data_IF_879821240849
#
_entry.id   IF_879821240849
#
_cell.length_a   1.000
_cell.length_b   1.000
_cell.length_c   1.000
_cell.angle_alpha   90.00
_cell.angle_beta   90.00
_cell.angle_gamma   90.00
#
_symmetry.space_group_name_H-M   'P 1'
#
loop_
_entity.id
_entity.type
_entity.pdbx_description
1 polymer ?
#
# COMPACT_ATOMS: atom_id res chain seq x y z
N UNK A 1 -52.97 12.75 -51.17
CA UNK A 1 -51.91 13.15 -50.57
C UNK A 1 -51.19 12.34 -49.62
N UNK A 2 -50.99 10.80 -50.39
CA UNK A 2 -50.56 9.73 -49.18
C UNK A 2 -49.24 9.90 -48.12
N UNK A 3 -48.99 9.95 -46.90
CA UNK A 3 -48.28 10.39 -46.19
C UNK A 3 -47.62 8.78 -45.71
N UNK A 4 -46.47 9.11 -46.20
CA UNK A 4 -46.04 7.14 -46.25
C UNK A 4 -45.48 6.82 -44.61
N UNK A 5 -46.24 6.49 -44.14
CA UNK A 5 -46.06 5.72 -42.68
C UNK A 5 -45.06 4.98 -42.36
N UNK A 6 -44.19 4.57 -43.11
CA UNK A 6 -43.04 3.52 -42.90
C UNK A 6 -41.86 4.22 -43.02
N UNK A 7 -41.87 5.64 -43.24
CA UNK A 7 -40.61 6.38 -42.67
C UNK A 7 -40.55 7.07 -40.82
N UNK A 8 -41.77 7.18 -40.54
CA UNK A 8 -42.02 7.12 -39.14
C UNK A 8 -41.45 6.12 -38.31
N UNK A 9 -42.05 4.76 -38.56
CA UNK A 9 -41.64 3.83 -37.63
C UNK A 9 -40.15 3.74 -37.89
N UNK A 10 -39.09 3.87 -38.43
CA UNK A 10 -38.02 3.41 -38.79
C UNK A 10 -36.95 4.61 -38.09
N UNK A 11 -37.66 5.53 -37.47
CA UNK A 11 -37.04 6.62 -36.79
C UNK A 11 -36.90 6.75 -35.47
N UNK A 12 -38.44 6.14 -35.37
CA UNK A 12 -38.47 5.66 -33.47
C UNK A 12 -37.74 4.51 -33.09
N UNK A 13 -37.37 3.64 -33.88
CA UNK A 13 -36.87 2.10 -33.43
C UNK A 13 -35.51 2.48 -33.46
N UNK A 14 -34.56 3.65 -34.49
CA UNK A 14 -33.32 3.85 -33.89
C UNK A 14 -33.10 4.80 -32.33
N UNK A 15 -33.99 5.78 -32.30
CA UNK A 15 -33.98 6.43 -31.01
C UNK A 15 -34.39 5.70 -29.78
N UNK A 16 -35.06 4.57 -29.91
CA UNK A 16 -35.33 3.48 -28.98
C UNK A 16 -33.77 2.54 -28.42
N UNK A 17 -33.13 2.24 -29.87
CA UNK A 17 -31.83 1.40 -29.52
C UNK A 17 -30.75 2.20 -28.92
N UNK A 18 -30.65 3.65 -29.23
CA UNK A 18 -30.00 4.51 -28.82
C UNK A 18 -29.65 4.86 -26.70
N UNK A 19 -31.12 4.98 -26.93
CA UNK A 19 -31.40 5.21 -25.36
C UNK A 19 -31.62 3.79 -24.69
N UNK A 20 -31.59 2.60 -25.29
CA UNK A 20 -31.49 0.97 -24.46
C UNK A 20 -29.68 1.08 -24.22
N UNK A 21 -28.86 1.56 -25.36
CA UNK A 21 -27.63 1.33 -25.45
C UNK A 21 -26.44 2.20 -24.52
N UNK A 22 -27.58 3.46 -23.75
CA UNK A 22 -27.21 4.17 -22.74
C UNK A 22 -27.37 4.27 -21.66
N UNK A 23 -28.90 3.28 -21.27
CA UNK A 23 -29.14 2.65 -20.19
C UNK A 23 -28.33 1.19 -20.06
N UNK A 24 -27.39 0.79 -20.66
CA UNK A 24 -26.60 -0.36 -20.11
C UNK A 24 -25.42 0.03 -19.89
N UNK A 25 -24.91 1.42 -19.67
CA UNK A 25 -23.65 1.32 -19.48
C UNK A 25 -22.93 2.23 -18.44
N UNK A 26 -24.00 2.38 -17.42
CA UNK A 26 -24.01 3.48 -16.27
C UNK A 26 -24.28 2.75 -14.38
N UNK A 27 -24.35 1.41 -14.43
CA UNK A 27 -24.35 0.53 -13.56
C UNK A 27 -23.45 -0.17 -13.61
N UNK A 28 -22.05 -0.05 -13.86
CA UNK A 28 -20.59 -1.21 -13.14
C UNK A 28 -19.62 -0.36 -12.38
N UNK A 29 -20.66 0.61 -11.90
CA UNK A 29 -19.67 1.99 -11.03
C UNK A 29 -20.10 1.66 -9.58
N UNK A 30 -21.24 1.08 -9.02
CA UNK A 30 -22.36 1.46 -7.85
C UNK A 30 -23.08 0.15 -7.11
N UNK A 31 -22.52 -0.91 -7.84
CA UNK A 31 -23.36 -1.92 -6.80
C UNK A 31 -22.16 -3.20 -6.74
N UNK A 32 -21.08 -3.05 -5.82
CA UNK A 32 -20.20 -3.26 -4.66
C UNK A 32 -20.04 -3.10 -3.71
N UNK A 33 -20.60 -2.09 -3.39
CA UNK A 33 -20.79 -1.01 -1.97
C UNK A 33 -22.04 -1.57 -0.87
N UNK A 34 -22.32 -2.54 -1.28
CA UNK A 34 -23.24 -3.64 -0.59
C UNK A 34 -22.99 -5.11 -0.35
N UNK A 35 -22.36 -5.50 0.58
CA UNK A 35 -22.13 -7.21 0.89
C UNK A 35 -20.52 -7.42 0.64
N UNK A 36 -19.69 -6.66 0.63
CA UNK A 36 -18.53 -7.08 1.47
C UNK A 36 -18.00 -7.36 2.61
N UNK A 37 -17.50 -8.51 3.26
CA UNK A 37 -16.65 -8.54 4.60
C UNK A 37 -15.87 -7.99 3.99
N UNK A 38 -15.10 -7.06 4.23
CA UNK A 38 -13.59 -6.51 4.13
C UNK A 38 -12.98 -7.74 3.75
N UNK A 39 -12.54 -8.10 2.29
CA UNK A 39 -11.76 -9.64 2.05
C UNK A 39 -10.76 -9.06 2.96
N UNK A 40 -9.60 -9.40 3.56
CA UNK A 40 -8.72 -9.04 4.11
C UNK A 40 -7.28 -9.62 2.60
N UNK A 41 -6.77 -9.16 2.02
CA UNK A 41 -5.98 -9.41 1.02
C UNK A 41 -4.79 -9.86 2.10
N UNK A 42 -4.32 -11.14 1.50
CA UNK A 42 -3.41 -11.79 2.39
C UNK A 42 -2.52 -12.30 1.25
N UNK A 43 -1.10 -12.47 1.20
CA UNK A 43 -0.22 -12.80 0.76
C UNK A 43 0.30 -14.20 0.48
N UNK A 44 0.50 -14.50 -0.22
CA UNK A 44 1.46 -16.04 -0.63
C UNK A 44 2.54 -15.77 -0.03
N UNK A 45 2.99 -17.52 0.45
CA UNK A 45 4.14 -17.69 0.81
C UNK A 45 5.43 -17.62 -0.07
N UNK A 46 5.20 -17.66 -1.30
CA UNK A 46 6.45 -17.13 -2.02
C UNK A 46 6.60 -15.71 -2.39
N UNK A 47 5.64 -15.20 -2.34
CA UNK A 47 5.43 -13.61 -2.48
C UNK A 47 6.19 -13.26 -1.41
N UNK A 48 6.07 -13.64 0.03
CA UNK A 48 7.05 -13.25 1.14
C UNK A 48 8.47 -13.25 1.19
N UNK A 49 8.24 -14.81 0.23
CA UNK A 49 10.14 -14.68 0.37
C UNK A 49 10.96 -13.87 -1.06
N UNK A 50 9.93 -13.10 -1.58
CA UNK A 50 10.67 -12.41 -2.82
C UNK A 50 10.80 -10.79 -2.20
N UNK A 51 10.03 -10.34 -0.92
CA UNK A 51 10.72 -8.78 -0.83
C UNK A 51 11.79 -8.71 -0.09
N UNK A 52 12.47 -7.90 0.29
CA UNK A 52 13.21 -6.98 0.18
C UNK A 52 13.06 -6.08 1.53
N UNK A 53 13.76 -5.83 2.55
CA UNK A 53 14.70 -6.67 3.49
C UNK A 53 13.88 -8.22 4.41
N UNK A 54 14.98 -9.19 3.56
CA UNK A 54 14.42 -10.59 4.19
C UNK A 54 14.76 -10.38 5.60
N UNK A 55 13.96 -10.18 6.45
CA UNK A 55 14.52 -10.38 8.01
C UNK A 55 13.42 -10.89 9.11
N UNK A 56 12.65 -11.46 8.64
CA UNK A 56 11.15 -12.77 9.60
C UNK A 56 12.05 -13.65 9.94
N UNK A 57 11.66 -13.21 11.67
CA UNK A 57 12.46 -13.96 11.95
C UNK A 57 11.53 -15.65 12.25
N UNK A 58 11.98 -16.81 11.61
CA UNK A 58 11.22 -18.46 11.74
C UNK A 58 11.41 -18.80 13.02
N UNK A 59 12.83 -18.74 13.62
CA UNK A 59 12.64 -19.13 15.20
C UNK A 59 11.19 -18.80 16.71
N UNK A 60 11.61 -17.55 15.96
CA UNK A 60 10.21 -16.62 17.64
C UNK A 60 8.89 -17.56 16.43
N UNK A 61 8.91 -17.37 15.31
CA UNK A 61 7.57 -17.56 14.79
C UNK A 61 7.64 -18.95 14.97
N UNK A 62 8.21 -20.06 15.20
CA UNK A 62 8.04 -21.24 15.63
C UNK A 62 7.83 -22.02 16.64
N UNK A 63 8.06 -20.57 17.90
CA UNK A 63 8.10 -20.84 19.69
C UNK A 63 7.22 -20.20 19.70
N UNK A 64 6.06 -19.19 18.91
CA UNK A 64 5.02 -19.18 19.11
C UNK A 64 3.76 -19.89 18.05
N UNK A 65 4.14 -20.46 17.86
CA UNK A 65 2.91 -21.37 17.02
C UNK A 65 2.52 -20.79 15.41
N UNK A 66 3.46 -20.14 15.35
CA UNK A 66 2.95 -19.03 14.12
C UNK A 66 2.78 -19.81 12.51
N UNK A 67 4.44 -20.93 12.82
CA UNK A 67 4.44 -21.99 11.68
C UNK A 67 3.33 -22.69 11.29
N UNK A 68 3.44 -23.35 9.75
CA UNK A 68 2.97 -24.58 9.38
C UNK A 68 4.22 -25.50 9.32
N UNK A 69 4.91 -26.25 9.64
CA UNK A 69 5.87 -26.76 9.16
C UNK A 69 7.10 -25.89 9.27
N UNK A 70 7.76 -25.67 8.01
CA UNK A 70 8.64 -24.74 7.34
C UNK A 70 8.40 -22.99 7.17
N UNK A 71 7.39 -23.22 7.02
CA UNK A 71 6.34 -21.82 6.45
C UNK A 71 5.44 -20.98 7.86
N UNK A 72 4.93 -19.88 6.87
CA UNK A 72 4.37 -19.09 7.58
C UNK A 72 2.82 -19.79 7.44
N UNK A 73 2.00 -20.11 8.34
CA UNK A 73 0.50 -20.18 8.62
C UNK A 73 -0.34 -19.50 8.10
N UNK A 74 -1.40 -19.88 7.32
CA UNK A 74 -2.14 -18.97 6.64
C UNK A 74 -2.92 -18.02 7.82
N UNK A 75 -2.86 -18.64 9.08
CA UNK A 75 -3.74 -17.97 10.47
C UNK A 75 -2.35 -16.73 10.22
N UNK A 76 -1.12 -17.26 10.44
CA UNK A 76 0.03 -15.68 10.90
C UNK A 76 0.01 -14.63 10.07
N UNK A 77 -0.68 -15.18 8.47
CA UNK A 77 -0.61 -14.55 7.17
C UNK A 77 -1.96 -13.26 7.46
N UNK A 78 -3.07 -13.97 8.38
CA UNK A 78 -4.49 -12.90 8.44
C UNK A 78 -3.78 -12.27 9.33
N UNK A 79 -3.34 -12.63 10.44
CA UNK A 79 -2.96 -11.66 11.74
C UNK A 79 -2.03 -10.50 11.09
N UNK A 80 -0.87 -10.89 10.30
CA UNK A 80 -0.11 -10.26 9.63
C UNK A 80 -0.78 -9.08 8.61
N UNK A 81 -1.58 -9.25 8.10
CA UNK A 81 -2.19 -8.19 7.54
C UNK A 81 -3.55 -7.65 8.22
N UNK A 82 -4.10 -8.12 9.12
CA UNK A 82 -5.05 -7.31 9.97
C UNK A 82 -3.92 -6.55 10.87
N UNK A 83 -2.81 -6.90 11.01
CA UNK A 83 -1.74 -5.77 11.92
C UNK A 83 -1.77 -4.64 10.58
N UNK A 84 -1.26 -4.89 9.46
CA UNK A 84 -1.12 -4.08 8.10
C UNK A 84 -2.13 -2.97 8.11
N UNK A 85 -3.24 -3.24 7.81
CA UNK A 85 -4.19 -2.92 7.58
C UNK A 85 -4.72 -1.69 8.96
N UNK A 86 -4.86 -2.21 10.23
CA UNK A 86 -4.50 -1.33 11.26
C UNK A 86 -3.30 -0.49 11.67
N UNK A 87 -2.10 -0.73 11.53
CA UNK A 87 -1.10 0.43 11.17
C UNK A 87 -1.01 1.41 10.06
N UNK A 88 -1.84 1.08 8.88
CA UNK A 88 -1.97 1.65 8.24
C UNK A 88 -3.51 3.17 8.33
N UNK A 89 -4.30 2.15 8.78
CA UNK A 89 -5.23 3.67 9.57
C UNK A 89 -4.50 3.99 10.12
N UNK A 90 -4.04 3.84 11.94
CA UNK A 90 -2.95 4.72 12.38
C UNK A 90 -2.50 5.07 11.83
N UNK A 91 -1.49 5.37 10.96
CA UNK A 91 -0.59 6.43 10.01
C UNK A 91 -1.41 7.61 9.31
N UNK A 92 -2.20 6.68 8.68
CA UNK A 92 -3.41 7.70 7.88
C UNK A 92 -4.18 8.88 8.87
N UNK A 93 -3.78 8.65 10.03
CA UNK A 93 -4.84 9.48 11.47
C UNK A 93 -3.36 10.08 11.79
N UNK A 94 -2.33 9.49 11.88
CA UNK A 94 -1.50 10.35 12.52
C UNK A 94 -0.50 11.57 11.97
N UNK A 95 -0.32 11.10 10.55
CA UNK A 95 0.34 11.65 9.91
C UNK A 95 -0.99 12.24 8.42
N UNK A 96 -0.02 13.31 8.13
CA UNK A 96 -1.53 14.07 6.62
C UNK A 96 -0.99 13.59 5.31
N UNK A 97 -0.95 12.15 5.37
CA UNK A 97 -0.51 11.63 3.79
C UNK A 97 -1.21 11.70 2.75
N UNK A 98 -2.17 11.90 3.34
CA UNK A 98 -3.36 12.01 2.39
C UNK A 98 -3.43 13.45 1.37
N UNK A 99 -2.92 14.68 2.00
CA UNK A 99 -2.95 15.45 1.47
C UNK A 99 -2.10 16.17 0.62
N UNK A 100 -0.92 15.14 1.00
CA UNK A 100 0.24 15.50 -0.09
C UNK A 100 -0.13 14.33 -1.16
N UNK A 101 -0.60 13.06 -1.30
CA UNK A 101 -1.22 12.54 -2.17
C UNK A 101 -2.09 13.03 -3.58
N UNK A 102 -3.15 13.83 -2.36
CA UNK A 102 -3.95 14.82 -3.19
C UNK A 102 -3.38 15.68 -4.01
N UNK A 103 -2.15 16.51 -3.24
CA UNK A 103 -1.99 17.06 -3.79
C UNK A 103 -0.98 16.80 -4.94
N UNK A 104 -0.08 15.93 -5.53
CA UNK A 104 0.12 15.01 -6.42
C UNK A 104 -0.99 15.04 -7.18
N UNK A 105 -2.16 14.53 -6.96
CA UNK A 105 -2.96 14.09 -7.75
C UNK A 105 -3.84 15.59 -8.58
N UNK A 106 -3.90 16.50 -7.98
CA UNK A 106 -4.35 17.60 -8.34
C UNK A 106 -3.26 18.58 -8.88
N UNK A 107 -2.08 18.45 -8.91
CA UNK A 107 -1.04 19.25 -9.66
C UNK A 107 -1.29 19.45 -11.03
N UNK A 108 -0.97 20.71 -10.98
CA UNK A 108 -0.56 21.45 -12.79
C UNK A 108 0.46 20.50 -13.72
N UNK A 109 1.86 19.98 -12.72
CA UNK A 109 2.52 19.11 -13.28
C UNK A 109 1.92 17.54 -14.27
N UNK A 110 0.70 17.10 -13.38
CA UNK A 110 0.08 15.70 -14.46
C UNK A 110 0.85 14.87 -14.20
N UNK A 111 1.25 14.76 -12.63
CA UNK A 111 2.21 13.27 -12.06
C UNK A 111 1.25 12.24 -12.75
N UNK A 112 1.30 10.74 -13.44
CA UNK A 112 1.13 9.62 -13.70
C UNK A 112 1.67 9.15 -12.29
N UNK A 113 0.69 8.24 -11.91
CA UNK A 113 0.32 7.40 -10.98
C UNK A 113 1.21 6.04 -11.57
N UNK A 114 1.51 5.31 -10.66
CA UNK A 114 2.23 3.74 -11.02
C UNK A 114 1.52 3.09 -11.82
N UNK A 115 1.91 2.06 -12.91
CA UNK A 115 0.93 0.79 -13.23
C UNK A 115 0.41 0.29 -12.88
N UNK A 116 -1.03 0.06 -12.47
CA UNK A 116 -1.87 -0.80 -12.06
C UNK A 116 -1.76 -1.87 -12.55
N UNK A 117 -0.88 -2.62 -13.27
CA UNK A 117 -0.81 -4.12 -13.79
C UNK A 117 0.54 -4.41 -13.94
N UNK A 118 1.45 -3.35 -13.01
CA UNK A 118 2.73 -3.67 -12.42
C UNK A 118 3.03 -3.41 -11.21
N UNK A 119 1.75 -3.75 -10.00
CA UNK A 119 2.00 -3.07 -8.89
C UNK A 119 3.04 -4.51 -8.28
N UNK A 120 3.92 -3.47 -7.23
CA UNK A 120 4.63 -4.43 -6.54
C UNK A 120 3.59 -4.87 -5.18
N UNK A 121 4.47 -6.15 -4.78
CA UNK A 121 3.83 -6.56 -3.64
C UNK A 121 3.65 -5.98 -2.18
N UNK A 122 4.12 -4.62 -1.89
CA UNK A 122 3.70 -3.66 -0.90
C UNK A 122 2.17 -2.48 -1.75
N UNK A 123 2.47 -2.64 -2.75
CA UNK A 123 0.86 -2.27 -3.41
C UNK A 123 -0.12 -2.93 -3.80
N UNK A 124 0.00 -4.22 -3.69
CA UNK A 124 -1.05 -5.07 -3.86
C UNK A 124 -1.69 -5.39 -3.05
N UNK A 125 -0.73 -5.40 -1.74
CA UNK A 125 -1.39 -5.68 -0.17
C UNK A 125 -1.65 -3.80 0.26
N UNK A 126 -1.46 -3.12 0.03
CA UNK A 126 -1.55 -1.89 0.51
C UNK A 126 -3.04 -1.61 0.24
N UNK A 127 -3.60 -1.29 2.06
CA UNK A 127 -4.94 -0.56 2.84
C UNK A 127 -4.76 0.88 3.09
N UNK A 128 -3.45 1.44 2.81
CA UNK A 128 -3.80 3.02 2.72
C UNK A 128 -5.04 3.68 1.80
N UNK A 129 -4.45 3.35 0.77
CA UNK A 129 -6.02 3.85 -0.39
C UNK A 129 -5.12 4.84 -1.33
N UNK A 130 -3.98 5.16 -1.61
CA UNK A 130 -3.45 6.26 -1.32
C UNK A 130 -2.81 5.96 -3.17
N UNK A 131 -2.88 7.33 -3.76
CA UNK A 131 -2.60 7.10 -5.36
C UNK A 131 -1.23 6.69 -5.64
N UNK A 132 -0.14 7.37 -4.84
CA UNK A 132 1.19 7.68 -5.41
C UNK A 132 2.00 6.84 -3.66
N UNK A 133 1.38 6.95 -2.79
CA UNK A 133 2.13 6.43 -1.45
C UNK A 133 1.72 4.83 -0.87
N UNK A 134 2.62 4.56 -0.62
CA UNK A 134 2.22 3.23 -0.19
C UNK A 134 3.31 2.81 1.02
N UNK A 135 3.36 2.06 2.40
CA UNK A 135 3.78 1.25 3.37
C UNK A 135 5.04 0.31 2.54
N UNK A 136 6.18 0.75 2.65
CA UNK A 136 7.22 -0.20 2.33
C UNK A 136 7.82 -1.03 3.50
N UNK A 137 7.85 -1.15 4.54
CA UNK A 137 8.10 -1.69 5.46
C UNK A 137 7.40 -3.01 5.45
N UNK A 138 8.17 -4.50 5.66
CA UNK A 138 7.62 -5.74 6.68
C UNK A 138 7.29 -5.84 8.02
N UNK A 139 6.26 -6.60 7.87
CA UNK A 139 5.24 -6.09 9.25
C UNK A 139 5.76 -7.48 10.15
N UNK A 140 6.16 -7.23 11.05
CA UNK A 140 7.08 -8.64 12.14
C UNK A 140 6.12 -9.24 13.23
N UNK A 141 5.24 -9.22 12.55
CA UNK A 141 3.91 -9.68 13.78
C UNK A 141 4.54 -11.21 14.80
N UNK A 142 5.62 -12.01 14.61
CA UNK A 142 6.49 -12.65 15.02
C UNK A 142 6.47 -12.32 16.97
N UNK A 143 7.11 -10.58 16.76
CA UNK A 143 7.88 -9.55 17.62
C UNK A 143 6.81 -8.98 18.67
N UNK A 144 5.43 -9.52 18.32
CA UNK A 144 4.41 -8.97 19.25
C UNK A 144 4.56 -9.87 20.52
N UNK A 145 4.07 -9.75 22.12
CA UNK A 145 3.57 -10.35 23.11
C UNK A 145 2.89 -11.03 22.61
N UNK A 146 2.30 -11.98 24.08
CA UNK A 146 1.26 -13.42 23.74
C UNK A 146 0.06 -12.52 23.84
N UNK A 147 0.16 -11.35 25.09
CA UNK A 147 -1.18 -10.74 24.88
C UNK A 147 -1.90 -9.99 23.11
N UNK A 148 -0.70 -9.11 23.16
CA UNK A 148 -1.02 -8.48 21.61
C UNK A 148 -1.22 -9.68 20.25
N UNK A 149 -0.50 -10.72 20.33
CA UNK A 149 -0.99 -11.77 19.58
C UNK A 149 -2.23 -11.77 19.77
N UNK A 150 -2.29 -12.70 20.87
CA UNK A 150 -3.95 -13.20 21.39
C UNK A 150 -4.96 -11.83 20.70
N UNK A 151 -5.16 -11.02 21.04
CA UNK A 151 -5.65 -10.13 20.48
C UNK A 151 -5.96 -10.07 19.01
N UNK A 152 -4.74 -10.19 17.97
CA UNK A 152 -5.07 -10.48 16.41
C UNK A 152 -5.89 -11.57 16.36
N UNK A 153 -4.67 -12.99 16.94
CA UNK A 153 -5.96 -14.32 16.92
C UNK A 153 -7.51 -14.29 16.79
N UNK A 154 -8.43 -13.55 18.08
CA UNK A 154 -9.49 -13.64 18.70
C UNK A 154 -10.53 -12.83 17.08
N UNK A 155 -9.76 -11.72 16.52
CA UNK A 155 -10.12 -10.55 15.70
C UNK A 155 -10.06 -12.05 14.37
N UNK A 156 -9.45 -12.67 13.98
CA UNK A 156 -9.04 -13.39 13.06
C UNK A 156 -9.83 -14.96 13.00
N UNK A 157 -10.19 -14.84 14.57
CA UNK A 157 -10.80 -16.35 14.61
C UNK A 157 -12.22 -15.76 14.43
N UNK A 158 -13.12 -14.71 14.75
CA UNK A 158 -13.95 -14.55 14.54
C UNK A 158 -14.50 -14.29 13.15
N UNK A 159 -13.47 -14.03 12.14
CA UNK A 159 -13.24 -13.66 10.71
C UNK A 159 -13.85 -11.99 10.74
N UNK A 160 -13.75 -11.76 12.19
CA UNK A 160 -13.84 -9.66 12.14
C UNK A 160 -12.61 -9.09 11.69
N UNK A 161 -12.67 -8.44 10.49
CA UNK A 161 -11.47 -7.80 9.87
C UNK A 161 -11.89 -6.00 10.20
N UNK A 162 -13.01 -5.95 10.92
CA UNK A 162 -12.89 -4.45 11.39
C UNK A 162 -12.11 -3.87 12.19
N UNK A 163 -11.30 -2.99 12.22
CA UNK A 163 -10.10 -1.99 13.09
C UNK A 163 -10.92 -1.76 14.06
N UNK A 164 -10.94 -2.12 15.40
CA UNK A 164 -11.25 -1.79 16.33
C UNK A 164 -10.46 -1.10 17.31
N UNK A 165 -10.97 -0.09 18.32
CA UNK A 165 -10.04 0.85 18.92
C UNK A 165 -8.91 0.18 19.65
N UNK A 166 -9.37 -1.30 19.93
CA UNK A 166 -8.29 -2.05 20.52
C UNK A 166 -7.28 -2.47 19.76
N UNK A 167 -7.16 -2.83 18.93
CA UNK A 167 -6.34 -2.65 17.46
C UNK A 167 -5.30 -1.34 17.24
N UNK A 168 -5.89 -0.38 17.12
CA UNK A 168 -5.47 0.71 16.97
C UNK A 168 -4.40 1.09 18.31
N UNK A 169 -4.75 0.43 19.08
CA UNK A 169 -3.93 0.97 20.74
C UNK A 169 -2.77 -0.01 20.77
N UNK A 170 -2.50 -1.28 20.24
CA UNK A 170 -1.76 -1.97 20.14
C UNK A 170 -0.77 -1.90 18.96
N UNK A 171 -1.20 -1.18 17.93
CA UNK A 171 -0.40 -1.20 16.78
C UNK A 171 0.10 0.40 16.81
N UNK A 172 -0.37 1.55 18.18
CA UNK A 172 0.85 2.73 18.42
C UNK A 172 1.16 2.45 19.42
N UNK A 173 1.50 1.40 20.11
CA UNK A 173 2.44 0.99 21.03
C UNK A 173 3.39 -0.31 20.85
N UNK A 174 3.16 -0.55 19.20
CA UNK A 174 4.52 -1.92 19.29
C UNK A 174 4.62 -1.45 17.68
N UNK A 175 4.21 -0.32 16.70
CA UNK A 175 4.56 -0.49 15.54
C UNK A 175 5.88 0.21 15.27
N UNK A 176 6.34 0.50 15.68
CA UNK A 176 8.17 0.97 16.12
C UNK A 176 8.93 -0.18 15.68
N UNK A 177 8.58 -1.48 17.33
CA UNK A 177 9.43 -2.77 16.92
C UNK A 177 8.80 -3.65 15.67
N UNK A 178 7.44 -3.51 15.48
CA UNK A 178 7.24 -4.86 14.42
C UNK A 178 7.83 -4.25 12.82
N UNK A 179 7.81 -2.88 12.82
CA UNK A 179 8.13 -2.54 11.57
C UNK A 179 9.96 -3.13 11.14
N UNK A 180 10.97 -3.11 12.57
CA UNK A 180 12.43 -2.94 12.46
C UNK A 180 12.67 -4.38 11.88
N UNK A 181 13.85 -3.95 10.94
CA UNK A 181 14.19 -5.02 10.47
C UNK A 181 15.37 -5.69 11.96
N UNK A 182 15.19 -6.57 12.29
CA UNK A 182 15.97 -7.21 13.16
C UNK A 182 16.90 -8.41 13.28
N UNK A 183 17.78 -9.62 13.81
CA UNK A 183 18.46 -10.23 13.34
C UNK A 183 18.52 -11.14 15.21
N UNK A 184 18.24 -12.42 15.17
CA UNK A 184 18.83 -12.64 16.41
C UNK A 184 20.14 -12.61 17.38
N UNK A 185 20.26 -12.47 18.07
CA UNK A 185 21.57 -12.39 18.93
C UNK A 185 22.45 -11.44 19.15
N UNK A 186 22.13 -9.95 18.73
CA UNK A 186 23.15 -8.89 18.61
C UNK A 186 21.93 -7.57 18.68
N UNK A 187 21.68 -7.27 19.54
CA UNK A 187 20.59 -5.93 20.39
C UNK A 187 21.69 -4.68 19.71
N UNK A 188 23.12 -4.88 20.08
CA UNK A 188 23.96 -3.83 19.13
C UNK A 188 24.19 -3.88 18.28
N UNK A 189 23.89 -4.56 17.19
CA UNK A 189 24.49 -5.00 15.56
C UNK A 189 22.72 -4.13 15.46
N UNK A 190 21.88 -4.65 15.83
CA UNK A 190 20.46 -4.32 15.40
C UNK A 190 20.32 -2.96 15.65
N UNK A 191 20.56 -2.29 16.29
CA UNK A 191 20.47 -0.73 17.27
C UNK A 191 21.67 0.34 15.40
N UNK A 192 22.33 -0.31 15.01
CA UNK A 192 22.93 -0.12 14.03
C UNK A 192 23.04 -0.15 12.66
N UNK A 193 22.35 -1.12 12.55
CA UNK A 193 21.99 -1.92 11.46
C UNK A 193 21.02 -1.25 10.17
N UNK A 194 21.34 -0.98 9.21
CA UNK A 194 20.58 -0.38 7.94
C UNK A 194 20.18 -1.64 7.60
N UNK A 195 19.15 -1.35 6.61
CA UNK A 195 18.27 -2.36 5.81
C UNK A 195 18.32 -2.15 4.39
N UNK A 196 18.27 -3.18 3.49
CA UNK A 196 18.82 -2.57 2.00
C UNK A 196 17.08 -3.00 1.64
N UNK A 197 16.64 -1.99 1.07
CA UNK A 197 15.50 -1.71 0.12
C UNK A 197 15.54 -2.01 -1.07
N UNK A 198 16.75 -1.72 -1.66
CA UNK A 198 17.12 -2.41 -3.21
C UNK A 198 17.98 -1.63 -3.47
N UNK A 199 18.17 -1.60 -5.37
CA UNK A 199 19.64 -1.31 -5.89
C UNK A 199 18.86 -0.19 -6.84
N UNK A 200 19.71 0.73 -6.98
CA UNK A 200 19.54 2.14 -7.92
C UNK A 200 21.09 1.95 -8.49
N UNK A 201 21.05 2.82 -9.45
CA UNK A 201 21.70 3.01 -10.54
C UNK A 201 22.94 3.96 -9.82
N UNK A 202 22.20 4.63 -8.58
CA UNK A 202 23.20 5.33 -7.62
C UNK A 202 23.88 4.41 -6.21
N UNK A 203 23.54 2.86 -6.41
CA UNK A 203 23.87 2.14 -5.30
C UNK A 203 22.97 1.71 -4.38
N UNK A 204 23.20 0.96 -3.51
CA UNK A 204 22.16 0.35 -2.56
C UNK A 204 21.30 1.68 -1.80
N UNK A 205 19.89 1.39 -1.72
CA UNK A 205 18.76 1.83 -0.81
C UNK A 205 19.08 1.62 0.56
N UNK A 206 20.22 1.94 1.54
CA UNK A 206 20.68 1.97 2.63
C UNK A 206 19.85 2.77 3.62
N UNK A 207 19.12 2.25 4.45
CA UNK A 207 18.18 2.89 5.53
C UNK A 207 18.18 2.12 6.92
N UNK A 208 18.25 2.92 7.50
CA UNK A 208 18.19 2.37 9.09
C UNK A 208 16.97 1.43 9.30
N UNK A 209 17.28 0.45 10.02
CA UNK A 209 16.32 -0.38 10.39
C UNK A 209 14.93 -0.44 10.97
N UNK A 210 14.88 0.92 12.03
CA UNK A 210 13.49 1.34 13.00
C UNK A 210 13.42 2.45 11.83
N UNK A 211 13.35 2.95 10.81
CA UNK A 211 12.71 3.59 9.96
C UNK A 211 10.92 3.22 9.51
N UNK A 212 10.32 4.17 9.43
CA UNK A 212 9.18 4.27 8.81
C UNK A 212 9.31 3.88 7.25
N UNK A 213 9.04 3.50 6.27
CA UNK A 213 9.96 3.48 4.78
C UNK A 213 8.44 3.62 4.07
N UNK A 214 8.20 4.63 3.27
CA UNK A 214 7.77 5.11 2.58
C UNK A 214 7.98 5.32 1.03
N UNK A 215 7.09 4.56 0.25
CA UNK A 215 7.28 4.81 -1.26
C UNK A 215 6.13 5.64 -1.98
N UNK A 216 7.08 6.39 -3.08
CA UNK A 216 6.58 7.40 -3.81
C UNK A 216 6.88 6.92 -5.21
N UNK A 217 5.14 6.67 -5.96
CA UNK A 217 5.45 6.10 -7.15
C UNK A 217 5.17 6.95 -8.02
N UNK A 218 5.65 7.90 -9.03
CA UNK A 218 5.39 8.60 -9.75
C UNK A 218 5.94 8.18 -10.99
N UNK A 219 5.25 7.80 -12.05
CA UNK A 219 5.62 7.55 -13.31
C UNK A 219 6.10 9.22 -14.33
N UNK A 220 7.11 8.55 -14.75
CA UNK A 220 7.39 9.68 -16.12
C UNK A 220 7.01 9.25 -17.21
N UNK A 221 6.64 10.24 -18.00
CA UNK A 221 5.80 10.16 -19.27
C UNK A 221 6.65 10.25 -20.52
N UNK A 222 6.61 8.42 -21.08
CA UNK A 222 7.06 8.33 -22.43
C UNK A 222 6.24 7.94 -23.72
N UNK A 223 6.93 8.22 -24.93
CA UNK A 223 6.12 8.20 -26.01
C UNK A 223 6.64 6.46 -26.45
N UNK A 224 5.93 6.34 -27.88
CA UNK A 224 5.33 4.85 -27.94
C UNK A 224 7.19 4.46 -28.22
N UNK A 225 7.89 5.06 -28.16
CA UNK A 225 9.39 4.55 -28.63
C UNK A 225 10.40 4.45 -27.29
N UNK A 226 9.63 4.96 -26.09
CA UNK A 226 10.39 4.61 -24.75
C UNK A 226 11.44 6.12 -24.74
N UNK A 227 11.02 7.51 -25.18
CA UNK A 227 11.62 8.64 -25.27
C UNK A 227 10.78 9.47 -23.72
N UNK A 228 11.46 9.75 -23.25
CA UNK A 228 10.82 11.14 -22.68
C UNK A 228 9.64 12.28 -23.44
N UNK A 229 8.36 12.44 -23.42
CA UNK A 229 7.62 13.24 -24.14
C UNK A 229 8.32 14.86 -24.01
N UNK A 230 8.32 15.01 -22.82
CA UNK A 230 8.54 16.75 -22.47
C UNK A 230 9.73 16.42 -21.14
N UNK A 231 10.75 16.20 -21.65
CA UNK A 231 12.24 16.39 -20.72
C UNK A 231 12.17 17.67 -19.86
N UNK A 232 12.06 18.72 -19.87
CA UNK A 232 12.27 20.17 -19.17
C UNK A 232 10.96 20.14 -17.89
N UNK A 233 9.82 18.87 -18.79
CA UNK A 233 8.94 19.18 -17.74
C UNK A 233 8.76 18.07 -16.37
N UNK A 234 9.37 16.86 -17.04
CA UNK A 234 9.91 15.44 -16.31
C UNK A 234 10.64 16.21 -15.41
N UNK A 235 12.30 16.85 -15.72
CA UNK A 235 12.72 17.40 -14.40
C UNK A 235 12.22 17.83 -13.53
N UNK A 236 11.29 19.30 -14.00
CA UNK A 236 10.75 19.75 -12.88
C UNK A 236 9.77 18.98 -12.25
N UNK A 237 9.25 17.91 -12.75
CA UNK A 237 8.18 17.06 -11.67
C UNK A 237 9.76 16.67 -10.62
N UNK A 238 10.53 15.59 -10.71
CA UNK A 238 11.75 15.67 -10.20
C UNK A 238 12.22 16.42 -9.28
N UNK A 239 12.81 17.79 -9.64
CA UNK A 239 13.27 18.81 -8.75
C UNK A 239 12.16 18.75 -7.62
N UNK A 240 10.82 18.84 -7.96
CA UNK A 240 9.31 18.92 -7.00
C UNK A 240 9.58 17.56 -6.09
N UNK A 241 9.38 16.59 -6.28
CA UNK A 241 9.55 15.28 -5.60
C UNK A 241 10.66 15.30 -4.66
N UNK A 242 11.35 15.43 -4.84
CA UNK A 242 12.66 15.93 -3.72
C UNK A 242 12.76 16.43 -2.73
N UNK A 243 11.83 17.97 -3.35
CA UNK A 243 12.04 19.03 -2.37
C UNK A 243 10.74 18.60 -1.62
N UNK A 244 9.97 17.43 -1.92
CA UNK A 244 8.71 16.93 -1.12
C UNK A 244 8.97 15.76 -0.25
N UNK A 245 9.45 14.81 -0.75
CA UNK A 245 10.50 14.11 0.18
C UNK A 245 10.94 14.60 1.25
N UNK A 246 11.98 15.52 1.04
CA UNK A 246 12.76 15.83 1.77
C UNK A 246 11.63 16.65 3.19
N UNK A 247 10.55 17.44 3.02
CA UNK A 247 9.90 17.83 3.88
C UNK A 247 9.16 16.80 4.49
N UNK A 248 8.68 15.93 3.78
CA UNK A 248 7.73 14.55 4.41
C UNK A 248 8.34 14.14 5.61
N UNK A 249 9.57 13.42 5.14
CA UNK A 249 10.67 12.88 6.13
C UNK A 249 10.96 13.79 7.05
N UNK A 250 11.38 15.06 7.08
CA UNK A 250 11.64 15.95 7.98
C UNK A 250 10.02 15.76 8.82
N UNK A 251 8.93 16.50 8.36
CA UNK A 251 7.66 16.09 9.36
C UNK A 251 7.05 15.31 10.09
N UNK A 252 7.27 13.99 9.09
CA UNK A 252 6.61 12.94 9.67
C UNK A 252 7.42 11.96 10.64
N UNK A 253 9.09 12.41 10.83
CA UNK A 253 10.33 12.10 11.88
C UNK A 253 9.59 12.84 13.14
N UNK A 254 9.54 14.22 12.64
CA UNK A 254 9.06 14.62 14.09
C UNK A 254 7.70 14.21 14.60
N UNK A 255 6.92 14.05 14.12
CA UNK A 255 5.56 13.24 14.24
C UNK A 255 5.13 12.27 15.28
N UNK A 256 6.42 11.19 14.40
CA UNK A 256 6.34 9.66 15.23
C UNK A 256 7.46 9.93 15.66
N UNK A 257 8.27 10.63 16.05
CA UNK A 257 10.03 10.24 16.33
C UNK A 257 10.30 8.87 16.59
N UNK A 258 10.48 8.74 15.28
CA UNK A 258 11.36 7.68 14.57
C UNK A 258 11.63 8.28 13.56
N UNK A 259 12.74 7.75 12.41
CA UNK A 259 13.08 8.11 11.33
C UNK A 259 12.19 7.96 10.04
N UNK A 260 11.67 8.68 9.70
CA UNK A 260 10.71 8.30 8.18
C UNK A 260 11.68 8.83 7.16
N UNK A 261 11.44 7.76 5.86
CA UNK A 261 12.57 7.64 4.62
C UNK A 261 11.10 7.33 3.62
N UNK A 262 11.35 8.56 2.71
CA UNK A 262 10.56 8.24 1.51
C UNK A 262 10.83 7.36 0.14
N UNK A 263 11.25 6.57 -0.16
CA UNK A 263 11.62 5.73 -1.24
C UNK A 263 10.78 6.53 -2.98
N UNK A 264 11.50 7.26 -3.48
CA UNK A 264 11.37 7.56 -5.08
C UNK A 264 11.21 6.30 -5.91
N UNK A 265 9.94 5.58 -6.51
CA UNK A 265 10.04 4.80 -7.64
C UNK A 265 9.83 4.71 -9.14
#
# INVERSE_FOLDING_TARGET
MKYNFKKLLTLNVFIICSIICVACNKNIGENKMSEIKDDLYMPSKEELEEISPQSYNFELAEEKGLLKGETFSKKYLRMQSLYKKALEQYLMKKIDIKKYDDELANSKLHFIPGDKDKRCFYQVYDYMGLTFFYLRNNIHIEKLDSDDLELLKKSEENYDYAISEDLIKMVERTYKNIIMVSFEGDDEFNKYYNAIYGNTINGERIIPNTALVLELNAQPEFDKKGNFVDWPKEKTKNDYIDDLILRLEQEYTDKLGIPVEVLQY
#
